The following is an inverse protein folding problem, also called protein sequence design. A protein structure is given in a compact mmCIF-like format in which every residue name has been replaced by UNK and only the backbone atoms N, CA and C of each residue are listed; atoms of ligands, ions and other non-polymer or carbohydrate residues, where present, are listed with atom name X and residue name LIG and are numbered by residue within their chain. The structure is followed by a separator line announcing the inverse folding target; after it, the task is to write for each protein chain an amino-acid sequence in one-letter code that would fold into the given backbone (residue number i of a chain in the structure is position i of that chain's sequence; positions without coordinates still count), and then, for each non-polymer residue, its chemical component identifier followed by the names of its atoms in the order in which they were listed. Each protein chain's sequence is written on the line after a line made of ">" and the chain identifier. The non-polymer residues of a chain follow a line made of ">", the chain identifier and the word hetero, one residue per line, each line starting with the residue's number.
data_IF_798789487376
#
_entry.id   IF_798789487376
#
_cell.length_a   1.000
_cell.length_b   1.000
_cell.length_c   1.000
_cell.angle_alpha   90.00
_cell.angle_beta   90.00
_cell.angle_gamma   90.00
#
_symmetry.space_group_name_H-M   'P 1'
#
loop_
_entity.id
_entity.type
_entity.pdbx_description
1 polymer ?
#
# COMPACT_ATOMS: atom_id res chain seq x y z
N UNK A 1 4.75 10.35 6.18
CA UNK A 1 3.32 9.99 5.27
C UNK A 1 3.60 10.31 3.80
N UNK A 2 3.45 9.16 3.12
CA UNK A 2 3.52 9.11 1.30
C UNK A 2 2.09 9.01 0.86
N UNK A 3 1.82 10.02 0.06
CA UNK A 3 0.96 9.86 -1.21
C UNK A 3 1.04 9.28 -2.69
N UNK A 4 0.45 8.88 -2.94
CA UNK A 4 0.77 8.44 -4.65
C UNK A 4 -0.73 8.79 -5.42
N UNK A 5 -0.91 9.14 -6.34
CA UNK A 5 -1.72 9.85 -7.22
C UNK A 5 -1.86 8.69 -7.83
N UNK A 6 -2.32 7.73 -8.00
CA UNK A 6 -2.75 6.34 -8.00
C UNK A 6 -4.16 5.58 -7.50
N UNK A 7 -5.38 5.47 -7.97
CA UNK A 7 -6.09 4.89 -7.39
C UNK A 7 -6.66 3.41 -8.09
N UNK A 8 -7.92 2.73 -7.07
CA UNK A 8 -8.27 1.48 -7.51
C UNK A 8 -9.29 2.11 -9.08
N UNK A 9 -9.69 3.00 -9.05
CA UNK A 9 -10.76 3.26 -10.28
C UNK A 9 -9.65 3.23 -12.05
N UNK A 10 -7.86 3.51 -11.21
CA UNK A 10 -7.11 3.33 -12.50
C UNK A 10 -6.54 1.87 -12.85
N UNK A 11 -7.40 0.88 -12.19
CA UNK A 11 -7.13 -0.29 -12.48
C UNK A 11 -6.92 -0.94 -13.85
N UNK A 12 -6.13 -1.40 -14.99
CA UNK A 12 -6.90 -2.43 -16.37
C UNK A 12 -8.10 -3.15 -15.73
N UNK A 13 -9.30 -2.88 -16.96
CA UNK A 13 -10.14 -4.16 -16.73
C UNK A 13 -9.82 -5.58 -16.83
N UNK A 14 -10.86 -6.08 -16.07
CA UNK A 14 -10.38 -7.56 -16.00
C UNK A 14 -8.96 -7.50 -14.63
N UNK A 15 -8.28 -7.10 -13.94
CA UNK A 15 -8.11 -7.26 -13.09
C UNK A 15 -7.89 -6.00 -11.93
N UNK A 16 -9.49 -6.60 -10.73
CA UNK A 16 -10.07 -5.10 -10.04
C UNK A 16 -9.44 -5.31 -9.04
N UNK A 17 -8.33 -6.33 -8.47
CA UNK A 17 -7.79 -6.74 -7.18
C UNK A 17 -6.50 -6.10 -7.26
N UNK A 18 -5.92 -5.21 -7.79
CA UNK A 18 -4.52 -5.33 -7.94
C UNK A 18 -4.10 -4.21 -6.82
N UNK A 19 -4.61 -3.30 -6.65
CA UNK A 19 -4.44 -2.48 -6.48
C UNK A 19 -4.78 -2.53 -4.49
N UNK A 20 -5.95 -3.24 -3.88
CA UNK A 20 -5.86 -3.87 -3.12
C UNK A 20 -4.84 -4.67 -2.33
N UNK A 21 -4.37 -5.58 -3.41
CA UNK A 21 -3.66 -6.44 -2.89
C UNK A 21 -1.81 -5.49 -2.56
N UNK A 22 -1.88 -4.74 -3.39
CA UNK A 22 -0.46 -3.80 -3.44
C UNK A 22 -0.95 -3.53 -2.27
N UNK A 23 -1.59 -2.79 -1.45
CA UNK A 23 -1.70 -2.12 -0.24
C UNK A 23 -1.19 -3.01 1.04
N UNK A 24 -1.30 -3.84 0.82
CA UNK A 24 -1.05 -5.70 1.57
C UNK A 24 0.41 -5.85 1.14
N UNK A 25 0.83 -6.01 -0.10
CA UNK A 25 2.34 -6.55 -0.38
C UNK A 25 3.32 -5.52 -0.17
N UNK A 26 2.96 -3.81 -0.07
CA UNK A 26 4.10 -3.23 0.18
C UNK A 26 4.82 -3.12 1.36
N UNK A 27 4.03 -3.86 2.67
CA UNK A 27 4.99 -4.19 3.79
C UNK A 27 5.33 -5.29 4.09
N UNK A 28 5.17 -6.22 3.32
CA UNK A 28 5.62 -7.63 3.38
C UNK A 28 7.37 -7.10 2.61
N UNK A 29 7.82 -7.13 1.71
CA UNK A 29 9.44 -7.45 1.44
C UNK A 29 9.50 -6.45 0.57
N UNK A 30 10.79 -6.26 0.31
CA UNK A 30 11.47 -5.22 -0.80
C UNK A 30 12.80 -6.04 -1.29
N UNK A 31 13.16 -5.82 -2.44
CA UNK A 31 14.37 -6.23 -3.17
C UNK A 31 15.25 -6.22 -2.13
N UNK A 32 15.69 -5.11 -1.30
CA UNK A 32 16.75 -4.55 0.19
C UNK A 32 16.58 -5.05 1.14
N UNK A 33 14.90 -5.57 1.71
CA UNK A 33 14.74 -5.77 2.68
C UNK A 33 14.01 -7.43 2.60
N UNK A 34 14.13 -8.07 3.56
CA UNK A 34 13.41 -9.37 4.12
C UNK A 34 12.03 -9.14 4.39
N UNK A 35 11.46 -10.83 4.08
CA UNK A 35 9.67 -10.61 4.90
C UNK A 35 10.11 -10.37 6.24
N UNK A 36 9.03 -9.91 6.77
CA UNK A 36 9.02 -9.56 8.16
C UNK A 36 10.21 -8.68 8.80
N UNK A 37 10.70 -8.00 8.10
CA UNK A 37 12.15 -7.08 8.71
C UNK A 37 11.10 -5.69 8.91
N UNK A 38 10.03 -5.44 8.31
CA UNK A 38 9.46 -4.18 8.41
C UNK A 38 8.72 -4.37 10.13
N UNK A 39 7.72 -5.37 9.81
CA UNK A 39 6.69 -5.92 10.77
C UNK A 39 7.61 -5.60 11.98
N UNK A 40 8.78 -6.23 12.49
CA UNK A 40 9.47 -5.79 13.70
C UNK A 40 9.90 -4.72 13.54
N UNK A 41 10.84 -3.93 12.72
CA UNK A 41 10.78 -2.56 13.09
C UNK A 41 9.44 -1.56 13.26
N UNK A 42 8.48 -1.84 12.94
CA UNK A 42 6.99 -1.27 13.63
C UNK A 42 6.76 -1.61 14.89
N UNK A 43 6.75 -2.96 14.98
CA UNK A 43 6.66 -2.95 16.51
C UNK A 43 7.26 -2.59 18.06
N UNK A 44 8.76 -2.09 17.13
CA UNK A 44 9.21 -1.57 18.15
C UNK A 44 9.16 0.02 18.54
N UNK A 45 8.82 0.48 17.47
CA UNK A 45 8.10 2.08 17.01
C UNK A 45 7.04 2.43 16.72
N UNK A 46 5.87 1.73 16.90
CA UNK A 46 4.63 1.94 16.89
C UNK A 46 3.89 1.29 16.22
N UNK A 47 2.99 2.09 14.75
CA UNK A 47 1.92 1.55 13.69
C UNK A 47 2.23 2.35 12.42
N UNK A 48 2.33 1.40 11.49
CA UNK A 48 2.26 1.71 10.24
C UNK A 48 0.72 1.90 9.60
N UNK A 49 0.48 2.25 8.39
CA UNK A 49 -0.76 1.83 8.03
C UNK A 49 -0.80 2.07 5.96
N UNK A 50 -1.75 1.67 5.13
CA UNK A 50 -1.99 2.00 4.47
C UNK A 50 -3.22 1.87 3.89
N UNK A 51 -3.82 3.30 2.83
CA UNK A 51 -5.46 3.09 2.60
C UNK A 51 -5.14 2.83 0.84
N UNK A 52 -5.89 2.51 0.19
CA UNK A 52 -6.07 2.32 -1.34
C UNK A 52 -8.05 3.12 -1.22
N UNK A 53 -7.95 4.31 -2.02
CA UNK A 53 -8.89 4.75 -2.32
C UNK A 53 -9.42 4.29 -3.80
N UNK A 54 -10.98 4.41 -3.97
CA UNK A 54 -11.74 4.06 -5.55
C UNK A 54 -11.52 5.29 -6.08
N UNK A 55 -11.61 6.51 -5.32
CA UNK A 55 -11.56 7.81 -6.16
C UNK A 55 -10.33 8.82 -5.39
N UNK A 56 -9.55 9.81 -6.15
CA UNK A 56 -9.06 10.56 -5.41
C UNK A 56 -9.26 11.33 -3.93
N UNK A 57 -8.55 11.07 -3.04
CA UNK A 57 -8.77 12.10 -1.44
C UNK A 57 -8.53 13.70 -1.85
N UNK A 58 -7.78 13.72 -3.24
CA UNK A 58 -7.38 14.69 -3.29
C UNK A 58 -8.43 16.44 -4.05
N UNK A 59 -9.69 15.28 -4.43
CA UNK A 59 -10.50 15.63 -5.39
C UNK A 59 -11.60 16.37 -4.80
N UNK A 60 -11.52 17.54 -3.68
CA UNK A 60 -12.90 18.10 -3.12
C UNK A 60 -12.90 19.20 -3.76
#
# INVERSE_FOLDING_TARGET
>A
MIWHKVRSADEPPGKPDLAPSLERLIFRATPNRADSEFDGAVSDSGYNTALIAYKSLWAR
#
